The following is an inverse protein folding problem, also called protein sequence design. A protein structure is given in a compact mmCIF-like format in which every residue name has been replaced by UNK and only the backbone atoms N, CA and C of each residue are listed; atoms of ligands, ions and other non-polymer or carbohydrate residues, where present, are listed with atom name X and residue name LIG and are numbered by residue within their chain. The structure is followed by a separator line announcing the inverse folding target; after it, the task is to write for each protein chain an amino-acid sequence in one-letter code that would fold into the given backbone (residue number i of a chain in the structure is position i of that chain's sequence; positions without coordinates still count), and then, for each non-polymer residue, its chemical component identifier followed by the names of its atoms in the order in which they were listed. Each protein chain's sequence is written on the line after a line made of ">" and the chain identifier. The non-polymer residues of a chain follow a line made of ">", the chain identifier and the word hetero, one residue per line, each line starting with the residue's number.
data_IF_829157925751
#
_entry.id   IF_829157925751
#
_cell.length_a   1.000
_cell.length_b   1.000
_cell.length_c   1.000
_cell.angle_alpha   90.00
_cell.angle_beta   90.00
_cell.angle_gamma   90.00
#
_symmetry.space_group_name_H-M   'P 1'
#
loop_
_entity.id
_entity.type
_entity.pdbx_description
1 polymer ?
#
# COMPACT_ATOMS: atom_id res chain seq x y z
N UNK A 1 -12.42 59.37 -38.68
CA UNK A 1 -11.82 59.20 -37.44
C UNK A 1 -12.11 57.98 -36.67
N UNK A 2 -11.19 57.20 -36.50
CA UNK A 2 -11.75 55.32 -36.15
C UNK A 2 -11.19 55.46 -34.72
N UNK A 3 -11.94 55.18 -33.85
CA UNK A 3 -11.83 55.16 -32.53
C UNK A 3 -11.25 53.48 -32.34
N UNK A 4 -9.77 53.33 -32.25
CA UNK A 4 -9.42 51.67 -31.88
C UNK A 4 -9.58 51.58 -30.63
N UNK A 5 -10.59 50.79 -30.01
CA UNK A 5 -10.59 50.08 -28.80
C UNK A 5 -9.69 48.80 -28.63
N UNK A 6 -8.79 49.56 -27.83
CA UNK A 6 -7.40 48.25 -26.98
C UNK A 6 -7.97 47.64 -25.93
N UNK A 7 -8.33 46.43 -26.06
CA UNK A 7 -8.79 45.65 -25.94
C UNK A 7 -8.05 45.04 -24.67
N UNK A 8 -7.09 45.30 -23.77
CA UNK A 8 -6.74 44.79 -22.93
C UNK A 8 -7.08 43.65 -22.16
N UNK A 9 -6.88 42.65 -22.57
CA UNK A 9 -7.33 41.31 -21.96
C UNK A 9 -6.15 40.93 -21.08
N UNK A 10 -6.66 41.76 -19.86
CA UNK A 10 -5.93 40.94 -18.36
C UNK A 10 -6.08 39.77 -18.64
N UNK A 11 -4.86 38.66 -18.99
CA UNK A 11 -4.87 36.94 -18.40
C UNK A 11 -4.12 36.93 -17.24
N UNK A 12 -5.29 36.95 -16.33
CA UNK A 12 -4.57 36.91 -14.81
C UNK A 12 -4.74 35.34 -14.44
N UNK A 13 -3.50 34.84 -14.99
CA UNK A 13 -2.68 33.75 -15.03
C UNK A 13 -2.89 33.16 -13.34
N UNK A 14 -3.56 32.64 -12.77
CA UNK A 14 -3.96 32.38 -11.84
C UNK A 14 -2.39 31.29 -11.90
N UNK A 15 -1.10 31.58 -11.11
CA UNK A 15 0.03 30.17 -10.43
C UNK A 15 -1.16 29.99 -9.18
N UNK A 16 -0.94 28.54 -9.81
CA UNK A 16 -1.73 27.73 -8.75
C UNK A 16 -0.29 27.45 -8.28
N UNK A 17 0.17 28.12 -7.28
CA UNK A 17 1.28 27.78 -5.89
C UNK A 17 0.93 26.05 -5.53
N UNK A 18 1.35 25.17 -6.10
CA UNK A 18 1.51 23.55 -5.85
C UNK A 18 2.10 23.81 -4.69
N UNK A 19 1.26 23.54 -3.70
CA UNK A 19 1.88 23.24 -2.41
C UNK A 19 2.69 22.30 -1.81
N UNK A 20 4.10 22.25 -1.90
CA UNK A 20 4.68 21.13 -1.27
C UNK A 20 4.27 20.41 -0.62
N UNK A 21 3.41 19.33 -0.76
CA UNK A 21 2.95 17.75 -0.02
C UNK A 21 4.30 17.64 0.74
N UNK A 22 3.64 17.42 2.29
CA UNK A 22 5.42 16.46 2.78
C UNK A 22 4.61 15.26 3.12
N UNK A 23 5.45 14.82 3.43
CA UNK A 23 5.59 13.00 3.61
C UNK A 23 4.17 12.69 3.99
N UNK A 24 3.57 13.28 5.05
CA UNK A 24 2.33 12.69 5.86
C UNK A 24 1.02 13.18 4.99
N UNK A 25 1.22 13.81 4.03
CA UNK A 25 0.28 13.91 3.44
C UNK A 25 0.23 13.30 2.37
N UNK A 26 1.28 13.17 1.25
CA UNK A 26 0.81 11.92 0.96
C UNK A 26 0.84 10.61 1.03
N UNK A 27 1.33 9.98 2.45
CA UNK A 27 0.62 9.19 2.84
C UNK A 27 -0.98 8.92 3.49
N UNK A 28 -1.35 10.09 3.73
CA UNK A 28 -3.02 10.25 4.02
C UNK A 28 -3.92 10.70 3.04
N UNK A 29 -3.12 11.41 1.79
CA UNK A 29 -4.10 10.97 0.41
C UNK A 29 -4.10 9.59 0.05
N UNK A 30 -2.65 9.16 -0.27
CA UNK A 30 -2.47 7.68 -0.54
C UNK A 30 -4.08 6.82 0.32
N UNK A 31 -4.01 6.66 1.78
CA UNK A 31 -4.41 6.01 2.29
C UNK A 31 -6.09 6.23 1.87
N UNK A 32 -6.46 7.63 1.77
CA UNK A 32 -7.51 8.17 1.81
C UNK A 32 -8.22 7.25 0.29
N UNK A 33 -7.54 7.21 -0.82
CA UNK A 33 -7.91 7.08 -2.30
C UNK A 33 -7.72 5.48 -2.12
N UNK A 34 -6.59 4.79 -1.39
CA UNK A 34 -6.99 2.98 -1.62
C UNK A 34 -7.55 2.25 -0.72
N UNK A 35 -7.82 2.89 0.04
CA UNK A 35 -8.74 2.47 1.38
C UNK A 35 -7.57 1.92 2.36
N UNK A 36 -8.18 1.34 3.56
CA UNK A 36 -7.18 0.78 4.15
C UNK A 36 -7.92 -0.62 4.93
N UNK A 37 -7.34 -2.10 4.74
CA UNK A 37 -7.89 -3.14 5.53
C UNK A 37 -7.40 -3.44 6.94
N UNK A 38 -8.24 -3.61 8.03
CA UNK A 38 -8.22 -4.42 9.23
C UNK A 38 -7.35 -5.37 9.30
N UNK A 39 -6.50 -5.23 10.27
CA UNK A 39 -5.72 -7.20 10.63
C UNK A 39 -6.61 -8.41 10.41
N UNK A 40 -7.83 -8.29 11.20
CA UNK A 40 -8.56 -8.92 11.45
C UNK A 40 -9.44 -9.63 10.28
N UNK A 41 -10.03 -8.70 8.89
CA UNK A 41 -9.93 -8.69 7.91
C UNK A 41 -9.19 -9.38 6.84
N UNK A 42 -8.06 -8.75 7.16
CA UNK A 42 -7.46 -9.62 6.25
C UNK A 42 -6.86 -11.02 7.10
N UNK A 43 -7.08 -11.12 8.02
CA UNK A 43 -7.01 -12.63 8.83
C UNK A 43 -8.19 -13.67 7.97
N UNK A 44 -9.30 -12.94 8.14
CA UNK A 44 -10.59 -13.57 7.79
C UNK A 44 -10.25 -14.07 6.30
N UNK A 45 -9.98 -13.04 5.62
CA UNK A 45 -9.50 -13.67 4.46
C UNK A 45 -8.86 -14.61 3.66
N UNK A 46 -7.69 -14.42 4.53
CA UNK A 46 -6.76 -15.50 4.50
C UNK A 46 -7.12 -17.16 5.38
N UNK A 47 -8.23 -16.87 6.05
CA UNK A 47 -8.50 -18.49 6.91
C UNK A 47 -9.78 -18.70 5.85
N UNK A 48 -10.45 -18.23 5.47
CA UNK A 48 -11.66 -18.37 4.46
C UNK A 48 -10.84 -18.84 2.90
N UNK A 49 -9.50 -18.93 2.35
CA UNK A 49 -9.13 -19.29 1.48
C UNK A 49 -9.38 -18.07 0.43
N UNK A 50 -9.88 -17.31 0.75
CA UNK A 50 -10.11 -16.39 -0.33
C UNK A 50 -8.94 -15.76 -1.84
N UNK A 51 -9.64 -15.22 -2.61
CA UNK A 51 -8.40 -14.68 -3.54
C UNK A 51 -7.79 -13.86 -3.30
N UNK A 52 -6.47 -13.47 -2.33
CA UNK A 52 -6.07 -11.94 -1.96
C UNK A 52 -4.54 -12.65 -2.14
N UNK A 53 -4.00 -11.53 -2.69
CA UNK A 53 -2.18 -11.23 -2.66
C UNK A 53 -1.83 -10.40 -1.50
N UNK A 54 -0.80 -10.74 -0.51
CA UNK A 54 -0.38 -10.38 0.38
C UNK A 54 0.79 -9.51 -0.34
N UNK A 55 1.27 -8.50 -0.28
CA UNK A 55 1.95 -7.89 -0.86
C UNK A 55 3.44 -7.12 -0.45
N UNK A 56 4.53 -7.90 0.22
CA UNK A 56 5.50 -7.15 1.37
C UNK A 56 6.63 -6.01 0.50
N UNK A 57 6.02 -4.96 0.84
CA UNK A 57 6.94 -3.13 -0.11
C UNK A 57 7.63 -3.24 0.83
N UNK A 58 8.54 -3.75 2.08
CA UNK A 58 9.66 -3.24 2.20
C UNK A 58 11.09 -3.90 1.67
N UNK A 59 11.96 -3.46 2.32
CA UNK A 59 13.69 -4.01 1.57
C UNK A 59 13.53 -5.38 2.41
N UNK A 60 14.63 -5.93 1.34
CA UNK A 60 14.98 -7.42 2.25
C UNK A 60 15.61 -7.33 3.71
N UNK A 61 16.70 -6.78 3.74
CA UNK A 61 17.07 -6.27 5.08
C UNK A 61 15.91 -5.95 6.55
N UNK A 62 14.68 -5.65 6.09
CA UNK A 62 13.46 -4.85 7.13
C UNK A 62 12.59 -6.72 7.20
N UNK A 63 12.70 -7.39 6.17
CA UNK A 63 11.89 -8.68 6.31
C UNK A 63 12.68 -9.81 7.24
N UNK A 64 13.51 -9.44 7.45
CA UNK A 64 14.56 -10.19 8.81
C UNK A 64 13.68 -10.06 10.27
N UNK A 65 12.88 -8.63 10.22
CA UNK A 65 12.26 -8.40 11.50
C UNK A 65 11.42 -9.57 11.58
N UNK A 66 10.52 -10.28 10.15
CA UNK A 66 9.83 -11.11 10.18
C UNK A 66 8.63 -10.76 9.44
N UNK A 67 7.47 -11.29 9.09
CA UNK A 67 6.46 -11.32 7.93
C UNK A 67 4.94 -11.86 8.41
N UNK A 68 4.07 -11.52 7.72
CA UNK A 68 2.92 -11.88 8.03
C UNK A 68 3.16 -13.85 7.44
N UNK A 69 2.75 -14.01 8.60
CA UNK A 69 2.75 -16.00 8.07
C UNK A 69 2.17 -16.37 6.80
N UNK A 70 3.12 -17.28 5.88
CA UNK A 70 2.25 -17.92 4.96
C UNK A 70 2.18 -19.44 5.57
N UNK A 71 1.29 -20.15 4.68
CA UNK A 71 1.84 -22.00 4.98
C UNK A 71 1.20 -22.56 3.53
N UNK A 72 1.81 -23.96 3.96
CA UNK A 72 1.88 -24.61 2.29
C UNK A 72 0.39 -24.31 1.59
N UNK A 73 -0.56 -23.96 1.68
CA UNK A 73 -1.49 -24.02 0.75
C UNK A 73 -1.90 -23.06 0.12
N UNK A 74 -1.42 -21.13 1.05
CA UNK A 74 -1.15 -19.99 0.71
C UNK A 74 -0.09 -19.64 0.21
N UNK A 75 1.08 -20.03 0.37
CA UNK A 75 2.13 -19.64 0.33
C UNK A 75 2.25 -18.74 -1.51
N UNK A 76 1.77 -18.58 -2.15
CA UNK A 76 1.60 -18.59 -3.57
C UNK A 76 1.04 -17.06 -3.41
N UNK A 77 0.01 -16.63 -2.40
CA UNK A 77 -0.76 -15.34 -2.18
C UNK A 77 0.56 -14.39 -1.22
N UNK A 78 1.70 -15.23 -1.00
CA UNK A 78 2.36 -14.17 -0.67
C UNK A 78 3.48 -13.47 -1.55
N UNK A 79 3.41 -11.91 -2.01
CA UNK A 79 5.03 -11.86 -2.84
C UNK A 79 5.39 -10.95 -2.00
N UNK A 80 6.89 -10.87 -2.25
CA UNK A 80 8.07 -9.63 -1.84
C UNK A 80 8.57 -8.95 -3.26
N UNK A 81 8.37 -7.50 -2.80
CA UNK A 81 8.48 -6.78 -4.03
C UNK A 81 8.78 -5.14 -3.42
N UNK A 82 9.96 -5.10 -3.51
CA UNK A 82 10.90 -3.96 -2.45
C UNK A 82 10.02 -2.77 -3.20
N UNK A 83 9.66 -1.34 -2.22
CA UNK A 83 9.47 -0.66 -3.12
C UNK A 83 9.39 -0.08 -4.12
N UNK A 84 10.99 0.04 -4.48
CA UNK A 84 11.96 0.28 -5.30
C UNK A 84 11.54 -0.05 -7.00
N UNK A 85 11.24 -1.11 -6.34
CA UNK A 85 11.69 -2.37 -7.37
C UNK A 85 9.71 -2.48 -8.08
N UNK A 86 8.89 -1.99 -7.61
CA UNK A 86 7.24 -2.40 -7.95
C UNK A 86 6.79 -2.23 -9.25
N UNK A 87 7.03 -1.33 -9.87
CA UNK A 87 6.18 -0.64 -11.24
C UNK A 87 7.67 -1.84 -12.11
N UNK A 88 8.38 -2.29 -12.00
CA UNK A 88 9.32 -2.96 -13.16
C UNK A 88 8.52 -4.36 -12.88
N UNK A 89 8.22 -4.80 -11.86
CA UNK A 89 7.87 -6.48 -11.07
C UNK A 89 7.04 -6.81 -11.35
N UNK A 90 5.76 -5.89 -10.81
CA UNK A 90 4.88 -6.30 -10.39
C UNK A 90 3.82 -6.78 -11.30
N UNK A 91 3.72 -6.16 -12.94
CA UNK A 91 2.93 -7.54 -13.64
C UNK A 91 3.62 -8.64 -14.36
N UNK A 92 4.83 -8.73 -13.84
CA UNK A 92 5.09 -10.18 -14.21
C UNK A 92 4.82 -10.97 -13.54
N UNK A 93 4.57 -10.41 -11.86
CA UNK A 93 4.35 -11.78 -10.65
C UNK A 93 2.94 -11.59 -10.43
N UNK A 94 2.03 -11.00 -10.64
CA UNK A 94 0.70 -10.49 -10.50
C UNK A 94 0.16 -10.18 -11.55
N UNK A 95 -0.51 -10.77 -12.46
CA UNK A 95 -0.81 -10.69 -13.94
C UNK A 95 -2.52 -10.64 -13.98
N UNK A 96 -3.18 -11.26 -12.90
CA UNK A 96 -4.87 -10.51 -12.97
C UNK A 96 -4.43 -9.47 -12.30
N UNK A 97 -4.88 -8.58 -12.96
CA UNK A 97 -5.19 -6.84 -12.25
C UNK A 97 -6.72 -6.42 -11.06
N UNK A 98 -7.87 -7.78 -11.42
CA UNK A 98 -8.95 -8.35 -10.82
C UNK A 98 -8.99 -8.47 -9.40
N UNK A 99 -7.58 -9.22 -9.45
CA UNK A 99 -7.39 -9.96 -7.59
C UNK A 99 -7.19 -8.78 -6.85
N UNK A 100 -7.69 -8.75 -5.77
CA UNK A 100 -7.23 -8.19 -4.33
C UNK A 100 -5.80 -8.13 -4.26
N UNK A 101 -5.25 -6.94 -4.07
CA UNK A 101 -3.98 -6.55 -3.22
C UNK A 101 -3.61 -5.91 -2.49
N UNK A 102 -3.39 -6.91 -1.51
CA UNK A 102 -3.17 -6.12 -0.26
C UNK A 102 -1.79 -5.61 0.10
N UNK A 103 -1.14 -4.21 -0.04
CA UNK A 103 0.32 -4.11 0.65
C UNK A 103 0.20 -3.97 1.98
N UNK A 104 1.61 -4.30 2.30
CA UNK A 104 2.20 -3.86 3.95
C UNK A 104 3.20 -3.80 3.39
N UNK A 105 3.97 -2.87 4.42
CA UNK A 105 5.11 -2.50 5.47
C UNK A 105 5.45 -2.62 6.82
N UNK A 106 6.24 -1.96 7.08
CA UNK A 106 6.19 -2.46 8.64
C UNK A 106 5.16 -1.35 9.29
N UNK A 107 4.92 0.03 9.31
CA UNK A 107 3.89 1.14 9.64
C UNK A 107 3.01 1.22 8.85
N UNK A 108 2.42 1.11 7.56
CA UNK A 108 1.66 1.24 6.62
C UNK A 108 1.72 2.16 5.67
N UNK A 109 2.52 3.16 5.86
CA UNK A 109 2.61 4.69 5.14
C UNK A 109 3.31 4.04 3.90
N UNK A 110 4.38 3.09 3.45
CA UNK A 110 5.41 2.85 2.08
C UNK A 110 4.16 1.77 1.69
N UNK A 111 3.19 1.03 2.26
CA UNK A 111 2.27 0.19 1.38
C UNK A 111 1.13 0.76 1.11
N UNK A 112 0.29 1.95 1.86
CA UNK A 112 -0.23 2.65 0.95
C UNK A 112 0.38 3.72 -0.18
N UNK A 113 1.11 4.17 -0.58
CA UNK A 113 1.89 4.43 -1.52
C UNK A 113 1.90 3.66 -2.34
N UNK A 114 2.47 2.38 -2.29
CA UNK A 114 2.44 1.20 -3.05
C UNK A 114 1.22 0.82 -3.81
N UNK A 115 0.07 0.68 -2.74
CA UNK A 115 -1.14 0.38 -2.96
C UNK A 115 -2.18 0.83 -4.34
N UNK A 116 -1.56 2.64 -3.59
CA UNK A 116 -1.90 3.96 -5.12
C UNK A 116 -1.36 3.83 -6.21
N UNK A 117 0.25 3.40 -6.68
CA UNK A 117 0.73 3.08 -7.45
C UNK A 117 0.16 1.89 -8.29
N UNK A 118 -0.47 1.18 -7.20
CA UNK A 118 -0.97 -0.41 -8.42
C UNK A 118 -2.37 0.21 -8.71
N UNK A 119 -2.69 1.43 -8.19
CA UNK A 119 -4.49 1.57 -8.81
C UNK A 119 -4.16 2.28 -9.97
N UNK A 120 -3.03 2.82 -10.10
CA UNK A 120 -2.61 3.63 -11.20
C UNK A 120 -2.50 2.85 -12.26
N UNK A 121 -1.82 1.78 -11.90
CA UNK A 121 -1.22 0.51 -12.95
C UNK A 121 -2.19 -0.13 -13.21
N UNK A 122 -3.42 0.13 -12.84
CA UNK A 122 -4.72 -0.91 -13.20
C UNK A 122 -4.91 -2.18 -12.29
N UNK A 123 -4.67 -1.94 -11.08
CA UNK A 123 -5.01 -2.76 -10.13
C UNK A 123 -6.23 -2.72 -9.36
N UNK A 124 -6.98 -2.80 -9.57
CA UNK A 124 -8.63 -1.90 -9.23
C UNK A 124 -8.94 -2.38 -8.17
N UNK A 125 -8.65 -3.21 -7.11
CA UNK A 125 -8.29 -3.98 -5.63
C UNK A 125 -7.62 -3.62 -5.06
N UNK A 126 -6.33 -2.45 -5.22
CA UNK A 126 -5.18 -3.02 -4.52
C UNK A 126 -5.80 -1.68 -3.49
N UNK A 127 -5.41 -2.39 -1.98
CA UNK A 127 -5.64 -1.44 -0.90
C UNK A 127 -3.92 -1.74 -0.25
N UNK A 128 -3.91 -1.20 1.16
CA UNK A 128 -3.20 -1.34 2.31
C UNK A 128 -3.63 -1.62 3.54
N UNK A 129 -2.58 -2.75 4.24
CA UNK A 129 -2.69 -3.08 5.65
C UNK A 129 -2.90 -1.89 6.56
N UNK A 130 -3.83 -1.31 7.21
CA UNK A 130 -3.63 -0.82 8.36
C UNK A 130 -2.64 -0.54 9.49
N UNK A 131 -1.72 0.24 9.40
CA UNK A 131 -0.40 -0.37 10.46
C UNK A 131 0.42 -0.91 9.77
N UNK A 132 0.49 -1.88 8.77
CA UNK A 132 1.42 -2.78 8.57
C UNK A 132 1.65 -3.91 9.17
N UNK A 133 3.10 -4.07 8.98
CA UNK A 133 3.36 -5.46 9.78
C UNK A 133 3.30 -5.21 11.73
N UNK A 134 3.56 -3.85 12.07
CA UNK A 134 3.38 -3.57 13.16
C UNK A 134 1.46 -3.81 13.88
N UNK A 135 0.74 -3.38 13.24
CA UNK A 135 -1.07 -3.08 12.98
C UNK A 135 -1.02 -4.47 12.92
N UNK A 136 -0.57 -5.59 12.30
CA UNK A 136 -1.11 -7.19 12.45
C UNK A 136 -0.86 -7.64 13.69
N UNK A 137 0.56 -7.39 14.29
CA UNK A 137 1.44 -7.98 15.50
C UNK A 137 0.53 -7.22 16.61
N UNK A 138 0.05 -6.03 16.61
CA UNK A 138 -0.85 -5.67 17.72
C UNK A 138 -1.92 -6.14 17.76
N UNK A 139 -2.65 -6.41 16.57
CA UNK A 139 -4.13 -7.37 16.77
C UNK A 139 -3.97 -8.65 17.60
N UNK A 140 -2.78 -8.92 17.95
CA UNK A 140 -2.45 -10.08 18.50
C UNK A 140 -2.31 -11.53 17.25
N UNK A 141 -1.64 -11.12 16.00
CA UNK A 141 -1.91 -12.16 15.04
C UNK A 141 -0.10 -12.49 15.16
N UNK A 142 0.15 -13.68 14.69
CA UNK A 142 1.51 -14.06 14.60
C UNK A 142 2.26 -13.54 13.68
N UNK A 143 3.95 -13.22 14.07
CA UNK A 143 4.75 -12.54 13.03
C UNK A 143 5.68 -14.07 12.77
N UNK A 144 5.92 -14.32 11.75
CA UNK A 144 7.35 -15.48 11.39
C UNK A 144 8.50 -14.72 11.20
N UNK A 145 9.07 -15.46 12.28
CA UNK A 145 10.77 -14.53 12.11
C UNK A 145 11.35 -15.91 11.92
N UNK A 146 12.88 -15.89 11.50
CA UNK A 146 13.84 -17.06 11.20
C UNK A 146 14.09 -18.32 12.77
N UNK A 147 12.70 -17.92 13.67
CA UNK A 147 13.01 -18.40 14.91
C UNK A 147 11.42 -19.12 15.15
N UNK A 148 10.41 -19.08 13.92
CA UNK A 148 9.23 -19.76 13.90
C UNK A 148 8.31 -18.29 13.66
N UNK A 149 7.01 -18.92 14.69
CA UNK A 149 5.88 -18.01 14.88
C UNK A 149 5.87 -17.12 15.87
N UNK A 150 5.85 -15.92 16.01
CA UNK A 150 5.79 -15.14 17.32
C UNK A 150 4.79 -13.95 17.69
N UNK A 151 3.74 -14.48 18.51
CA UNK A 151 2.71 -13.47 19.24
C UNK A 151 3.29 -12.45 20.20
N UNK A 152 3.02 -11.35 20.24
CA UNK A 152 3.48 -10.32 20.63
C UNK A 152 2.52 -10.27 21.74
N UNK A 153 2.97 -10.49 23.02
CA UNK A 153 2.04 -10.85 24.07
C UNK A 153 1.41 -9.41 24.36
N UNK A 154 0.60 -8.82 24.33
CA UNK A 154 -0.05 -7.46 24.50
C UNK A 154 -0.06 -7.35 26.66
N UNK A 155 1.12 -7.33 26.89
CA UNK A 155 1.13 -6.71 28.16
C UNK A 155 -0.03 -5.47 28.52
N UNK A 156 -0.81 -5.69 29.41
CA UNK A 156 -2.08 -4.83 29.62
C UNK A 156 -1.45 -3.89 30.51
#
# INVERSE_FOLDING_TARGET
>A
MKKILLVLSLILGTILMAESMNKMDLIKQAQKEVGEISAEKLKSLLDEDEDVIVLDVRESEQRAEGSIPSNDMNKEQFISITRGNLEWKVNKMIQDKEVMVVTYCRKGGRGALAAKVLREMGYKNATTLKGGLKGWAKAGYPVQTGLGNVTLNQDK
#
